data_IF_165775501040
#
_entry.id   IF_165775501040
#
_cell.length_a   1.000
_cell.length_b   1.000
_cell.length_c   1.000
_cell.angle_alpha   90.00
_cell.angle_beta   90.00
_cell.angle_gamma   90.00
#
_symmetry.space_group_name_H-M   'P 1'
#
loop_
_entity.id
_entity.type
_entity.pdbx_description
1 polymer ?
#
# COMPACT_ATOMS: atom_id res chain seq x y z
N UNK A 1 28.61 -68.59 -41.38
CA UNK A 1 27.79 -68.44 -42.89
C UNK A 1 26.23 -68.30 -42.13
N UNK A 2 25.94 -67.07 -42.21
CA UNK A 2 24.57 -66.55 -42.02
C UNK A 2 23.34 -67.03 -40.79
N UNK A 3 23.50 -65.71 -40.20
CA UNK A 3 21.97 -65.32 -39.23
C UNK A 3 20.91 -66.48 -39.12
N UNK A 4 20.28 -66.31 -38.23
CA UNK A 4 18.46 -65.52 -38.07
C UNK A 4 18.27 -65.92 -36.34
N UNK A 5 18.52 -65.32 -35.78
CA UNK A 5 17.36 -64.63 -35.22
C UNK A 5 16.23 -64.93 -34.65
N UNK A 6 15.91 -65.27 -33.31
CA UNK A 6 15.04 -65.85 -32.25
C UNK A 6 14.92 -65.11 -31.04
N UNK A 7 13.97 -64.05 -31.40
CA UNK A 7 13.52 -62.83 -30.29
C UNK A 7 12.33 -63.71 -28.95
N UNK A 8 12.86 -63.63 -28.10
CA UNK A 8 11.86 -64.12 -26.85
C UNK A 8 11.65 -62.89 -25.95
N UNK A 9 10.81 -62.42 -26.36
CA UNK A 9 9.98 -61.13 -25.23
C UNK A 9 9.99 -61.64 -23.46
N UNK A 10 10.99 -61.09 -22.53
CA UNK A 10 10.80 -60.95 -21.72
C UNK A 10 9.84 -59.94 -20.87
N UNK A 11 8.58 -60.11 -20.74
CA UNK A 11 7.59 -59.00 -20.03
C UNK A 11 8.37 -59.26 -18.61
N UNK A 12 8.77 -58.02 -18.31
CA UNK A 12 8.88 -57.55 -17.00
C UNK A 12 7.75 -56.67 -16.28
N UNK A 13 6.43 -57.03 -15.21
CA UNK A 13 5.55 -56.28 -14.81
C UNK A 13 6.68 -55.63 -13.64
N UNK A 14 6.58 -54.57 -13.90
CA UNK A 14 7.14 -53.49 -12.72
C UNK A 14 5.09 -53.32 -12.61
N UNK A 15 5.42 -53.38 -11.50
CA UNK A 15 4.62 -53.30 -10.37
C UNK A 15 4.60 -51.62 -9.54
N UNK A 16 4.88 -50.74 -10.45
CA UNK A 16 4.62 -49.45 -10.05
C UNK A 16 4.06 -49.04 -8.90
N UNK A 17 4.62 -49.25 -7.12
CA UNK A 17 3.56 -48.26 -6.72
C UNK A 17 4.17 -47.10 -6.38
N UNK A 18 3.09 -46.47 -7.43
CA UNK A 18 3.14 -44.66 -7.37
C UNK A 18 2.32 -44.24 -5.80
N UNK A 19 3.14 -44.07 -4.57
CA UNK A 19 2.40 -43.42 -3.57
C UNK A 19 2.29 -41.99 -4.30
N UNK A 20 1.83 -41.37 -4.91
CA UNK A 20 1.41 -40.28 -5.19
C UNK A 20 1.17 -39.64 -3.75
N UNK A 21 2.15 -38.92 -3.12
CA UNK A 21 2.06 -37.84 -2.17
C UNK A 21 1.11 -36.74 -2.29
N UNK A 22 0.56 -36.01 -2.33
CA UNK A 22 -0.66 -35.00 -2.62
C UNK A 22 0.26 -33.78 -2.24
N UNK A 23 1.08 -32.91 -2.52
CA UNK A 23 1.43 -31.73 -2.44
C UNK A 23 0.90 -30.71 -2.09
N UNK A 24 -0.31 -30.92 -1.14
CA UNK A 24 -0.97 -29.62 -0.57
C UNK A 24 -0.45 -28.76 -0.29
N UNK A 25 -0.06 -27.48 -1.55
CA UNK A 25 0.13 -26.39 -1.08
C UNK A 25 -0.95 -25.77 -0.48
N UNK A 26 -1.69 -25.61 0.24
CA UNK A 26 -2.69 -25.16 1.37
C UNK A 26 -1.90 -24.43 2.49
N UNK A 27 -1.09 -23.14 2.07
CA UNK A 27 -1.00 -22.63 3.36
C UNK A 27 -2.09 -22.16 4.16
N UNK A 28 -2.36 -22.86 5.67
CA UNK A 28 -3.07 -22.26 5.78
C UNK A 28 -3.07 -20.84 6.46
N UNK A 29 -4.19 -20.05 5.95
CA UNK A 29 -3.81 -19.01 6.62
C UNK A 29 -5.37 -19.42 7.63
N UNK A 30 -4.06 -19.15 9.01
CA UNK A 30 -4.28 -19.09 10.51
C UNK A 30 -5.66 -17.69 10.63
N UNK A 31 -6.42 -18.14 10.29
CA UNK A 31 -7.85 -17.01 10.43
C UNK A 31 -7.92 -16.55 12.02
N UNK A 32 -7.33 -15.79 12.64
CA UNK A 32 -6.42 -14.78 14.03
C UNK A 32 -7.81 -14.42 14.15
N UNK A 33 -8.50 -13.96 15.27
CA UNK A 33 -9.47 -13.63 16.10
C UNK A 33 -8.85 -11.77 15.74
N UNK A 34 -10.13 -11.09 15.48
CA UNK A 34 -9.59 -9.45 15.20
C UNK A 34 -9.00 -9.12 15.57
N UNK A 35 -8.22 -8.19 14.99
CA UNK A 35 -6.94 -7.87 15.40
C UNK A 35 -7.38 -6.61 16.68
N UNK A 36 -6.43 -6.80 17.81
CA UNK A 36 -6.91 -6.15 19.13
C UNK A 36 -6.80 -4.50 18.55
N UNK A 37 -7.58 -3.50 18.97
CA UNK A 37 -7.90 -2.17 18.97
C UNK A 37 -5.95 -1.54 19.41
N UNK A 38 -5.60 -0.88 18.53
CA UNK A 38 -4.38 -0.41 18.66
C UNK A 38 -4.52 0.94 19.89
N UNK A 39 -3.62 0.60 21.02
CA UNK A 39 -3.26 1.78 21.78
C UNK A 39 -3.08 2.95 21.27
N UNK A 40 -3.01 3.21 20.30
CA UNK A 40 -2.86 4.90 19.72
C UNK A 40 -3.79 4.87 18.04
N UNK A 41 -3.92 6.02 17.65
CA UNK A 41 -4.63 6.20 16.19
C UNK A 41 -2.58 5.83 15.58
N UNK A 42 -3.07 4.26 14.40
CA UNK A 42 -2.18 3.63 13.39
C UNK A 42 -2.62 4.01 11.99
N UNK A 43 -1.94 4.83 11.65
CA UNK A 43 -1.58 5.22 9.79
C UNK A 43 -0.60 3.78 9.05
N UNK A 44 -1.16 2.94 8.56
CA UNK A 44 0.08 2.15 7.05
C UNK A 44 -0.18 3.39 6.09
N UNK A 45 0.59 3.67 5.74
CA UNK A 45 1.14 4.12 4.61
C UNK A 45 1.68 3.35 3.60
N UNK A 46 1.23 2.98 2.15
CA UNK A 46 1.76 2.32 0.80
C UNK A 46 2.41 3.74 0.14
N UNK A 47 3.43 3.58 -0.12
CA UNK A 47 4.36 4.43 -0.88
C UNK A 47 4.69 3.91 -2.20
N UNK A 48 4.21 3.69 -3.07
CA UNK A 48 4.66 3.00 -4.86
C UNK A 48 5.38 3.97 -5.44
N UNK A 49 6.99 3.66 -5.40
CA UNK A 49 7.93 4.33 -5.50
C UNK A 49 7.83 4.78 -7.52
N UNK A 50 8.11 5.97 -7.49
CA UNK A 50 8.07 6.56 -8.63
C UNK A 50 8.86 5.99 -10.42
N UNK A 51 8.45 5.07 -11.03
CA UNK A 51 9.42 4.51 -12.08
C UNK A 51 8.77 5.00 -13.74
N UNK A 52 9.89 5.56 -14.38
CA UNK A 52 9.83 5.59 -15.72
C UNK A 52 9.45 4.45 -16.91
N UNK A 53 10.30 3.20 -16.03
CA UNK A 53 10.25 2.24 -16.78
C UNK A 53 9.45 1.09 -16.94
N UNK A 54 8.77 0.69 -15.53
CA UNK A 54 8.00 -0.01 -15.47
C UNK A 54 6.07 0.77 -15.00
N UNK A 55 5.94 1.81 -14.97
CA UNK A 55 4.57 2.57 -14.83
C UNK A 55 4.13 3.43 -16.43
N UNK A 56 3.02 3.48 -16.24
CA UNK A 56 2.66 4.46 -17.82
C UNK A 56 2.14 5.63 -17.26
N UNK A 57 3.37 6.14 -16.06
CA UNK A 57 3.72 7.68 -16.07
C UNK A 57 4.08 8.49 -17.75
N UNK A 58 3.78 9.66 -16.97
CA UNK A 58 4.24 11.01 -18.14
C UNK A 58 5.93 10.79 -17.05
N UNK A 59 6.81 10.88 -18.51
CA UNK A 59 8.59 10.73 -17.51
C UNK A 59 8.33 11.45 -16.96
N UNK A 60 9.20 11.51 -15.69
CA UNK A 60 10.07 12.87 -15.02
C UNK A 60 10.98 12.49 -15.23
N UNK A 61 11.96 13.14 -14.74
CA UNK A 61 13.91 13.18 -14.78
C UNK A 61 14.27 11.61 -14.02
N UNK A 62 15.01 11.33 -14.67
CA UNK A 62 15.50 10.42 -14.47
C UNK A 62 16.10 9.82 -13.12
N UNK A 63 16.43 11.11 -12.78
CA UNK A 63 17.03 11.28 -10.79
C UNK A 63 15.82 10.81 -10.01
N UNK A 64 14.20 11.51 -10.34
CA UNK A 64 13.30 11.11 -9.25
C UNK A 64 12.46 10.35 -9.88
N UNK A 65 12.72 9.47 -10.85
CA UNK A 65 11.70 8.48 -11.34
C UNK A 65 12.84 7.44 -11.95
N UNK A 66 13.44 6.78 -10.74
CA UNK A 66 13.79 5.46 -10.43
C UNK A 66 13.34 4.78 -9.44
N UNK A 67 12.72 3.76 -9.84
CA UNK A 67 11.61 2.73 -8.60
C UNK A 67 12.85 2.19 -8.22
N UNK A 68 14.02 1.83 -8.13
CA UNK A 68 15.12 1.24 -7.02
C UNK A 68 15.78 2.19 -6.30
N UNK A 69 15.76 3.47 -6.18
CA UNK A 69 16.32 4.70 -5.79
C UNK A 69 15.79 5.35 -4.66
N UNK A 70 16.23 5.28 -3.65
CA UNK A 70 15.30 5.60 -2.29
C UNK A 70 15.59 7.54 -2.36
N UNK A 71 16.75 7.87 -2.21
CA UNK A 71 17.03 8.83 -1.51
C UNK A 71 16.44 10.33 -2.37
N UNK A 72 16.47 10.38 -4.04
CA UNK A 72 15.80 10.83 -5.12
C UNK A 72 14.57 10.65 -5.40
N UNK A 73 13.98 9.45 -5.25
CA UNK A 73 13.15 9.26 -5.77
C UNK A 73 11.35 10.32 -5.06
N UNK A 74 10.65 10.90 -6.64
CA UNK A 74 9.63 11.44 -6.28
C UNK A 74 8.41 11.62 -5.13
N UNK A 75 8.17 10.15 -5.07
CA UNK A 75 7.57 9.83 -3.67
C UNK A 75 7.89 9.42 -2.11
N UNK A 76 9.48 9.50 -2.15
CA UNK A 76 9.87 9.37 -1.32
C UNK A 76 10.60 9.95 -0.43
N UNK A 77 11.90 10.35 -1.26
CA UNK A 77 13.03 10.59 -0.56
C UNK A 77 13.81 12.01 -1.65
N UNK A 78 12.93 12.32 -2.59
CA UNK A 78 12.74 14.04 -3.01
C UNK A 78 11.91 15.10 -1.85
N UNK A 79 11.78 16.16 -1.81
CA UNK A 79 11.59 17.02 -1.21
C UNK A 79 10.33 17.08 -0.62
N UNK A 80 9.76 16.60 -1.28
CA UNK A 80 7.75 16.31 -1.05
C UNK A 80 7.36 14.87 -1.08
N UNK A 81 8.51 14.19 -1.03
CA UNK A 81 8.30 12.84 -1.19
C UNK A 81 7.61 12.57 0.77
N UNK A 82 7.30 11.58 0.62
CA UNK A 82 6.81 10.86 2.05
C UNK A 82 8.13 10.89 3.10
N UNK A 83 8.99 10.20 3.11
CA UNK A 83 9.97 10.34 4.57
C UNK A 83 10.63 11.74 4.07
N UNK A 84 11.00 12.55 3.56
CA UNK A 84 11.67 13.88 3.55
C UNK A 84 10.77 14.64 3.82
N UNK A 85 9.78 14.25 3.44
CA UNK A 85 8.42 15.58 3.89
C UNK A 85 8.24 15.49 5.29
N UNK A 86 7.78 14.27 5.84
CA UNK A 86 7.67 14.28 7.26
C UNK A 86 8.95 13.86 8.09
N UNK A 87 9.80 13.81 7.61
CA UNK A 87 11.19 14.08 8.72
C UNK A 87 11.55 15.49 9.31
N UNK A 88 11.05 16.77 8.21
CA UNK A 88 10.75 17.92 7.92
C UNK A 88 10.39 18.31 8.51
N UNK A 89 8.83 17.58 9.19
CA UNK A 89 7.41 17.97 9.50
C UNK A 89 7.87 18.75 10.96
N UNK A 90 7.36 19.77 11.46
CA UNK A 90 7.08 20.05 12.81
C UNK A 90 6.18 19.08 13.58
N UNK A 91 5.82 18.57 13.28
CA UNK A 91 4.74 17.57 13.62
C UNK A 91 4.71 16.43 14.27
N UNK A 92 6.10 15.49 13.17
CA UNK A 92 6.29 14.18 13.69
C UNK A 92 7.51 13.88 13.30
N UNK A 93 7.95 13.01 14.24
CA UNK A 93 9.27 12.17 14.89
C UNK A 93 9.60 11.18 14.00
N UNK A 94 10.58 11.29 13.00
CA UNK A 94 11.22 9.97 12.78
C UNK A 94 11.63 9.09 13.94
N UNK A 95 11.53 8.01 14.09
CA UNK A 95 11.56 6.82 14.62
C UNK A 95 12.83 6.06 14.85
N UNK A 96 12.42 5.36 13.32
CA UNK A 96 13.42 4.12 12.58
C UNK A 96 13.18 4.20 11.18
N UNK A 97 14.32 3.61 10.54
CA UNK A 97 14.17 3.23 8.85
C UNK A 97 14.55 1.77 9.22
N UNK A 98 14.14 0.90 8.51
CA UNK A 98 14.85 -0.63 7.93
C UNK A 98 14.95 -0.30 6.69
N UNK A 99 15.56 -1.54 6.25
CA UNK A 99 15.82 -1.77 4.74
C UNK A 99 15.68 -3.44 4.75
N UNK A 100 14.01 -3.71 4.26
CA UNK A 100 14.10 -5.31 4.02
C UNK A 100 15.50 -5.67 3.20
N UNK A 101 15.67 -6.89 3.22
CA UNK A 101 16.65 -7.73 2.48
C UNK A 101 15.97 -8.58 1.23
N UNK A 102 14.84 -8.09 1.42
CA UNK A 102 14.06 -9.31 0.49
C UNK A 102 12.76 -8.84 0.66
N UNK A 103 11.83 -9.25 -0.52
CA UNK A 103 10.36 -8.19 -1.01
C UNK A 103 10.99 -7.43 -1.59
N UNK A 104 9.41 -7.33 -2.06
CA UNK A 104 9.34 -6.05 -2.29
C UNK A 104 9.12 -4.05 -1.84
N UNK A 105 9.47 -3.63 -0.72
CA UNK A 105 9.16 -2.98 -0.12
C UNK A 105 11.19 -2.73 0.33
N UNK A 106 11.58 -1.58 -0.13
CA UNK A 106 13.20 -0.69 -0.59
C UNK A 106 13.33 -0.66 1.09
N UNK A 107 12.30 0.25 1.88
CA UNK A 107 12.49 1.10 2.95
C UNK A 107 10.75 0.74 3.69
N UNK A 108 11.35 0.86 4.94
CA UNK A 108 10.33 1.05 6.11
C UNK A 108 10.46 2.29 6.73
N UNK A 109 10.02 3.73 6.89
CA UNK A 109 9.93 4.29 7.86
C UNK A 109 8.91 4.81 9.20
N UNK A 110 9.11 4.98 10.13
CA UNK A 110 8.29 4.66 11.35
C UNK A 110 8.25 6.19 12.13
N UNK A 111 7.08 6.88 12.17
CA UNK A 111 7.23 8.47 12.46
C UNK A 111 5.89 8.27 13.60
N UNK A 112 6.47 9.22 14.33
CA UNK A 112 5.10 9.38 15.86
C UNK A 112 5.22 11.12 15.87
N UNK A 113 3.69 11.12 16.10
CA UNK A 113 2.96 12.55 16.08
C UNK A 113 3.75 12.99 17.24
N UNK A 114 4.08 14.23 17.49
CA UNK A 114 4.77 14.44 18.63
C UNK A 114 3.51 14.96 19.74
N UNK A 115 2.63 15.27 19.38
CA UNK A 115 1.40 16.04 20.08
C UNK A 115 0.60 14.66 20.89
N UNK A 116 0.26 13.63 20.00
CA UNK A 116 -0.89 12.65 20.43
C UNK A 116 -0.04 11.30 20.42
N UNK A 117 0.82 11.02 20.10
CA UNK A 117 1.63 9.74 19.99
C UNK A 117 1.20 8.65 19.23
N UNK A 118 0.36 9.41 17.83
CA UNK A 118 -0.24 8.56 16.87
C UNK A 118 1.18 8.19 15.94
N UNK A 119 0.91 7.00 14.91
CA UNK A 119 1.96 6.46 14.85
C UNK A 119 1.65 6.65 12.98
N UNK A 120 2.80 6.74 12.45
CA UNK A 120 2.96 6.76 10.75
C UNK A 120 3.89 5.67 10.41
N UNK A 121 3.61 4.52 10.16
CA UNK A 121 4.27 3.34 9.09
C UNK A 121 4.33 3.38 7.82
N UNK A 122 5.56 4.03 6.68
CA UNK A 122 5.37 4.29 5.72
C UNK A 122 6.14 3.06 5.19
N UNK A 123 6.23 2.48 3.91
CA UNK A 123 6.52 1.05 3.25
C UNK A 123 6.93 2.23 1.98
N UNK A 124 8.42 1.78 1.50
CA UNK A 124 8.48 2.50 -0.07
C UNK A 124 8.49 0.92 -0.41
N UNK A 125 7.39 1.04 -1.44
CA UNK A 125 7.31 -0.53 -2.42
C UNK A 125 8.43 -0.26 -3.35
N UNK A 126 9.06 -1.07 -3.84
CA UNK A 126 9.79 -0.70 -5.70
C UNK A 126 9.60 -0.06 -6.66
N UNK A 127 9.21 0.14 -7.20
CA UNK A 127 8.41 0.79 -8.12
C UNK A 127 8.13 -0.26 -9.61
N UNK A 128 9.06 -1.12 -9.77
CA UNK A 128 8.55 -2.40 -10.31
C UNK A 128 7.51 -3.30 -9.89
N UNK A 129 7.05 -3.52 -8.49
CA UNK A 129 6.55 -3.90 -7.83
C UNK A 129 4.97 -3.19 -7.13
N UNK A 130 4.56 -2.17 -8.46
CA UNK A 130 3.56 -1.34 -7.98
C UNK A 130 2.06 -2.25 -8.02
N UNK A 131 2.02 -3.15 -8.62
CA UNK A 131 1.60 -4.22 -8.89
C UNK A 131 0.47 -4.68 -7.43
N UNK A 132 1.77 -5.10 -7.16
CA UNK A 132 1.72 -5.78 -5.36
C UNK A 132 1.59 -5.18 -4.72
N UNK A 133 2.17 -3.70 -4.39
CA UNK A 133 1.22 -2.22 -3.62
C UNK A 133 0.08 -2.05 -3.59
N UNK A 134 -0.60 -2.26 -4.82
CA UNK A 134 -1.97 -2.11 -5.16
C UNK A 134 -2.76 -3.19 -4.48
N UNK A 135 -2.58 -4.36 -4.72
CA UNK A 135 -2.93 -5.58 -3.89
C UNK A 135 -3.12 -5.46 -2.66
N UNK A 136 -1.62 -5.49 -2.15
CA UNK A 136 -1.12 -5.30 -0.60
C UNK A 136 -1.96 -4.15 -0.18
N UNK A 137 -2.69 -2.53 -0.46
CA UNK A 137 -3.03 -1.64 -0.12
C UNK A 137 -5.06 -2.38 -0.21
N UNK A 138 -5.58 -2.94 -1.01
CA UNK A 138 -6.99 -3.52 -0.74
C UNK A 138 -6.93 -4.89 0.08
N UNK A 139 -5.82 -5.97 0.12
CA UNK A 139 -5.88 -6.40 1.15
C UNK A 139 -5.46 -6.33 2.64
N UNK A 140 -5.06 -4.90 3.06
CA UNK A 140 -5.06 -4.34 4.45
C UNK A 140 -6.32 -3.86 4.53
N UNK A 141 -7.02 -3.20 3.28
CA UNK A 141 -8.29 -2.25 3.59
C UNK A 141 -9.57 -3.18 3.78
N UNK A 142 -9.23 -4.47 3.30
CA UNK A 142 -9.68 -5.57 3.86
C UNK A 142 -9.92 -6.62 4.70
N UNK A 143 -8.80 -6.08 5.67
CA UNK A 143 -8.48 -6.24 7.10
C UNK A 143 -7.95 -7.51 6.97
N UNK A 144 -6.71 -7.74 6.30
CA UNK A 144 -6.13 -9.03 5.82
C UNK A 144 -4.74 -8.73 6.39
N UNK A 145 -3.93 -9.60 6.40
CA UNK A 145 -2.71 -9.05 7.02
C UNK A 145 -1.93 -8.41 7.95
N UNK A 146 -2.84 -8.13 8.88
CA UNK A 146 -2.46 -7.56 10.24
C UNK A 146 -1.33 -8.10 10.76
N UNK A 147 -0.15 -7.19 10.90
CA UNK A 147 0.86 -7.35 11.71
C UNK A 147 1.79 -6.87 13.03
N UNK A 148 1.67 -7.24 13.78
CA UNK A 148 2.18 -6.31 15.07
C UNK A 148 3.57 -5.62 15.09
N UNK A 149 3.65 -4.79 14.83
CA UNK A 149 5.09 -3.96 15.45
C UNK A 149 5.03 -2.90 16.93
N UNK A 150 6.44 -3.29 17.33
CA UNK A 150 6.72 -2.52 18.56
C UNK A 150 7.08 -1.38 17.67
N UNK A 151 7.21 -0.69 18.61
CA UNK A 151 7.42 1.26 18.31
C UNK A 151 7.91 1.98 19.82
N UNK A 152 9.45 1.56 20.20
CA UNK A 152 9.65 1.85 21.42
C UNK A 152 9.03 1.00 22.60
N UNK A 153 8.26 1.34 23.68
CA UNK A 153 7.21 0.72 24.71
C UNK A 153 6.11 -0.31 24.28
N UNK A 154 5.46 0.13 23.56
CA UNK A 154 4.70 0.34 22.54
C UNK A 154 4.30 -1.23 21.82
N UNK A 155 3.30 -1.98 21.33
CA UNK A 155 2.86 -2.84 20.21
C UNK A 155 1.67 -2.32 18.94
N UNK A 156 1.39 -1.93 18.15
CA UNK A 156 0.73 -1.70 17.21
C UNK A 156 0.79 -2.62 16.19
N UNK A 157 -1.00 -2.74 15.72
CA UNK A 157 -1.10 -3.84 14.52
C UNK A 157 -0.56 -2.42 13.47
N UNK A 158 -0.39 -3.26 12.28
CA UNK A 158 -0.21 -2.70 10.87
C UNK A 158 -1.04 -3.65 9.68
N UNK A 159 -1.36 -3.23 8.33
CA UNK A 159 -1.72 -3.91 7.73
C UNK A 159 -3.15 -3.40 7.91
N UNK A 160 -4.16 -5.26 7.79
CA UNK A 160 -5.82 -4.84 8.20
C UNK A 160 -5.92 -4.71 9.59
N UNK A 161 -4.93 -4.67 10.45
CA UNK A 161 -4.90 -4.33 11.73
C UNK A 161 -4.86 -2.79 11.87
N UNK A 162 -4.38 -1.68 11.14
CA UNK A 162 -4.37 -0.32 11.33
C UNK A 162 -5.51 0.26 11.39
N UNK A 163 -5.37 2.03 11.82
CA UNK A 163 -6.91 2.30 12.01
C UNK A 163 -7.27 2.91 10.69
N UNK A 164 -6.12 2.80 9.92
CA UNK A 164 -5.96 3.89 8.44
C UNK A 164 -5.15 3.17 7.69
N UNK A 165 -5.44 3.10 6.22
CA UNK A 165 -4.24 2.26 5.73
C UNK A 165 -4.01 3.68 4.16
N UNK A 166 -2.98 3.81 3.39
CA UNK A 166 -2.98 5.19 2.69
C UNK A 166 -2.00 4.85 1.95
N UNK A 167 -2.44 4.86 0.45
CA UNK A 167 -1.73 4.70 -0.67
C UNK A 167 -1.30 5.87 -1.54
N UNK A 168 0.24 5.92 -1.75
CA UNK A 168 0.78 7.48 -2.40
C UNK A 168 1.92 7.08 -3.48
N UNK A 169 1.11 7.69 -4.83
CA UNK A 169 1.79 7.21 -5.73
C UNK A 169 1.14 7.31 -7.09
N UNK A 170 1.90 6.61 -7.59
CA UNK A 170 1.32 6.70 -9.37
C UNK A 170 -0.31 5.03 -8.94
N UNK A 171 -1.48 5.69 -9.83
CA UNK A 171 -2.47 4.77 -10.28
C UNK A 171 -2.56 3.33 -10.75
N UNK A 172 -1.86 2.68 -10.67
CA UNK A 172 -1.84 1.40 -11.59
C UNK A 172 -2.76 1.23 -11.92
N UNK A 173 -4.05 1.17 -11.49
CA UNK A 173 -5.32 0.78 -11.78
C UNK A 173 -5.72 1.46 -13.36
N UNK A 174 -5.09 2.38 -13.47
CA UNK A 174 -5.39 2.95 -14.92
C UNK A 174 -5.07 2.17 -16.15
N UNK A 175 -4.05 1.16 -15.50
CA UNK A 175 -3.08 0.48 -16.64
C UNK A 175 -3.62 -0.94 -16.53
N UNK A 176 -4.18 -1.60 -15.68
CA UNK A 176 -4.56 -2.89 -15.53
C UNK A 176 -5.46 -2.92 -14.47
N UNK A 177 -5.46 -4.44 -14.20
CA UNK A 177 -6.64 -4.51 -12.83
C UNK A 177 -6.42 -5.80 -12.21
N UNK A 178 -6.63 -5.83 -11.30
CA UNK A 178 -6.28 -6.69 -10.51
C UNK A 178 -7.86 -7.58 -9.78
N UNK A 179 -7.54 -9.15 -9.13
CA UNK A 179 -8.38 -9.93 -9.07
C UNK A 179 -9.41 -8.65 -7.51
N UNK A 180 -10.36 -8.95 -7.93
CA UNK A 180 -11.39 -8.50 -6.66
C UNK A 180 -10.87 -8.90 -5.17
N UNK A 181 -10.90 -8.05 -4.15
CA UNK A 181 -10.29 -8.34 -3.10
C UNK A 181 -10.88 -8.97 -2.24
N UNK A 182 -10.56 -9.91 -1.37
CA UNK A 182 -11.67 -10.89 -0.16
C UNK A 182 -11.79 -10.06 0.71
N UNK A 183 -12.32 -9.50 1.59
CA UNK A 183 -12.62 -9.20 3.27
C UNK A 183 -12.39 -10.07 4.30
N UNK A 184 -11.67 -9.84 4.79
CA UNK A 184 -11.24 -10.94 6.52
C UNK A 184 -13.04 -11.21 7.00
N UNK A 185 -12.96 -12.42 7.66
CA UNK A 185 -14.16 -12.86 8.54
C UNK A 185 -14.44 -11.88 9.52
N UNK A 186 -13.22 -11.31 10.43
CA UNK A 186 -13.96 -10.05 11.26
C UNK A 186 -13.92 -8.99 10.40
N UNK A 187 -15.06 -8.40 11.57
CA UNK A 187 -15.54 -6.75 10.88
C UNK A 187 -14.63 -5.67 10.98
N UNK A 188 -13.60 -5.67 11.72
CA UNK A 188 -12.28 -4.36 11.69
C UNK A 188 -11.94 -4.43 10.13
N UNK A 189 -12.22 -2.92 9.95
CA UNK A 189 -11.66 -2.48 8.21
C UNK A 189 -11.22 -1.20 8.90
N UNK A 190 -9.73 -0.97 8.15
CA UNK A 190 -9.00 0.66 7.95
C UNK A 190 -9.88 1.45 7.49
N UNK A 191 -9.82 2.86 7.49
CA UNK A 191 -10.29 4.00 6.95
C UNK A 191 -9.35 3.84 5.77
N UNK A 192 -9.85 4.37 4.30
CA UNK A 192 -9.05 4.25 3.15
C UNK A 192 -8.52 5.52 2.60
N UNK A 193 -7.48 5.61 2.37
CA UNK A 193 -6.94 6.95 1.64
C UNK A 193 -5.93 6.94 0.99
N UNK A 194 -6.60 7.52 -0.96
CA UNK A 194 -5.84 7.13 -2.03
C UNK A 194 -5.15 8.51 -2.60
N UNK A 195 -4.17 8.83 -2.65
CA UNK A 195 -3.16 10.34 -2.90
C UNK A 195 -2.69 9.37 -3.92
N UNK A 196 -3.41 9.30 -5.58
CA UNK A 196 -2.95 8.93 -6.52
C UNK A 196 -3.51 9.70 -7.77
N UNK A 197 -3.84 9.66 -9.08
CA UNK A 197 -4.39 10.30 -10.44
C UNK A 197 -5.91 9.50 -10.09
N UNK A 198 -7.32 10.14 -9.84
CA UNK A 198 -8.60 9.44 -10.30
C UNK A 198 -8.98 8.17 -9.50
N UNK A 199 -8.67 8.52 -8.16
CA UNK A 199 -8.73 7.23 -7.56
C UNK A 199 -9.90 7.11 -7.34
N UNK A 200 -11.04 7.87 -7.25
CA UNK A 200 -12.45 7.60 -7.31
C UNK A 200 -13.13 6.89 -8.23
N UNK A 201 -12.30 6.84 -9.14
CA UNK A 201 -12.98 6.40 -10.56
C UNK A 201 -12.37 4.80 -10.85
N UNK A 202 -11.01 4.50 -10.13
CA UNK A 202 -10.37 3.45 -10.77
C UNK A 202 -9.91 2.70 -9.57
N UNK A 203 -10.25 2.47 -8.37
CA UNK A 203 -9.93 2.09 -6.94
C UNK A 203 -11.63 1.94 -6.37
N UNK A 204 -12.38 2.93 -6.73
CA UNK A 204 -13.72 2.92 -6.04
C UNK A 204 -14.81 0.96 -6.43
N UNK A 205 -14.11 0.49 -7.20
CA UNK A 205 -15.01 -1.04 -7.48
C UNK A 205 -14.42 -1.80 -6.16
N UNK A 206 -12.91 -2.31 -6.18
CA UNK A 206 -12.29 -2.81 -5.80
C UNK A 206 -12.19 -2.35 -3.65
N UNK A 207 -12.43 -0.90 -3.57
CA UNK A 207 -12.55 -0.71 -2.61
C UNK A 207 -13.56 -1.06 -2.25
N UNK A 208 -14.80 -0.48 -2.49
CA UNK A 208 -16.08 -1.45 -2.21
C UNK A 208 -16.21 -3.21 -1.80
N UNK A 209 -15.27 -3.53 -2.62
CA UNK A 209 -15.29 -4.83 -2.43
C UNK A 209 -14.50 -5.60 -1.09
N UNK A 210 -13.79 -4.32 -0.44
CA UNK A 210 -12.91 -5.03 0.63
C UNK A 210 -13.85 -4.49 1.60
N UNK A 211 -14.99 -4.03 1.79
CA UNK A 211 -15.94 -3.29 3.24
C UNK A 211 -14.78 -1.83 3.84
N UNK A 212 -13.83 -1.61 3.80
CA UNK A 212 -13.50 -0.43 4.36
C UNK A 212 -14.53 0.81 4.01
N UNK A 213 -14.33 1.39 4.72
CA UNK A 213 -14.86 2.97 4.56
C UNK A 213 -13.82 4.27 3.78
N UNK A 214 -14.16 4.74 2.72
CA UNK A 214 -13.20 5.80 1.82
C UNK A 214 -13.66 7.18 3.24
N UNK A 215 -12.55 7.25 3.21
CA UNK A 215 -11.73 8.44 3.85
C UNK A 215 -11.58 9.87 3.02
N UNK A 216 -10.37 9.98 1.91
CA UNK A 216 -9.89 10.84 1.00
C UNK A 216 -9.63 9.82 -0.14
N UNK A 217 -10.39 10.09 -1.24
CA UNK A 217 -10.15 9.67 -2.38
C UNK A 217 -9.88 11.16 -3.37
N UNK A 218 -9.16 10.79 -4.51
CA UNK A 218 -8.73 11.24 -5.76
C UNK A 218 -9.87 11.80 -6.97
N UNK A 219 -10.48 12.87 -7.89
CA UNK A 219 -11.18 12.31 -8.66
C UNK A 219 -10.83 13.04 -10.08
N UNK A 220 -9.51 13.95 -9.99
CA UNK A 220 -9.07 14.67 -11.50
C UNK A 220 -7.76 13.79 -11.14
N UNK A 221 -6.82 14.11 -12.31
CA UNK A 221 -5.10 13.98 -11.96
C UNK A 221 -4.32 14.91 -10.57
N UNK A 222 -3.09 14.34 -10.64
CA UNK A 222 -3.17 15.38 -9.39
C UNK A 222 -1.17 14.82 -9.01
N UNK A 223 -0.73 15.44 -7.80
CA UNK A 223 0.79 15.02 -7.26
C UNK A 223 0.80 14.51 -6.75
N UNK A 224 0.60 13.54 -6.43
CA UNK A 224 0.80 12.65 -5.31
C UNK A 224 1.60 12.73 -3.98
N UNK A 225 1.99 13.68 -3.80
CA UNK A 225 3.18 14.34 -3.16
C UNK A 225 2.55 14.59 -1.01
N UNK A 226 3.67 14.44 -0.54
CA UNK A 226 3.57 14.15 0.64
C UNK A 226 2.88 15.16 1.54
N UNK A 227 2.24 16.23 1.32
CA UNK A 227 1.83 17.60 1.64
C UNK A 227 0.26 17.52 1.98
N UNK A 228 -0.34 16.76 1.27
CA UNK A 228 -1.58 16.47 1.29
C UNK A 228 -2.30 14.96 1.90
N UNK A 229 -0.82 13.94 2.48
CA UNK A 229 -1.15 13.03 3.06
C UNK A 229 -1.12 13.91 4.51
N UNK A 230 -0.08 14.41 4.71
CA UNK A 230 0.25 14.93 6.54
C UNK A 230 -1.01 15.59 6.79
N UNK A 231 -1.93 16.64 5.52
CA UNK A 231 -3.24 17.46 5.85
C UNK A 231 -3.92 16.29 6.18
N UNK A 232 -4.18 15.42 5.67
CA UNK A 232 -5.20 14.33 5.82
C UNK A 232 -5.52 13.61 7.24
N UNK A 233 -3.72 13.19 7.25
CA UNK A 233 -3.61 12.84 8.77
C UNK A 233 -3.74 13.18 9.84
N UNK A 234 -3.28 14.67 10.07
CA UNK A 234 -3.64 15.82 10.64
C UNK A 234 -5.24 16.19 10.96
N UNK A 235 -6.11 16.20 10.12
CA UNK A 235 -7.49 15.94 10.16
C UNK A 235 -8.01 14.74 10.53
N UNK A 236 -7.74 13.21 10.73
CA UNK A 236 -7.64 12.53 11.05
C UNK A 236 -7.52 12.02 12.07
N UNK A 237 -6.26 12.30 12.48
CA UNK A 237 -5.90 12.54 14.06
C UNK A 237 -6.65 13.21 14.97
N UNK A 238 -7.48 14.27 14.91
CA UNK A 238 -8.37 15.52 15.61
C UNK A 238 -9.25 14.99 14.97
N UNK A 239 -9.83 13.42 14.90
CA UNK A 239 -11.09 13.08 14.55
C UNK A 239 -11.89 13.85 13.79
N UNK A 240 -11.70 14.23 13.07
CA UNK A 240 -12.41 15.18 11.83
C UNK A 240 -12.68 14.02 10.98
N UNK A 241 -13.89 14.51 10.37
CA UNK A 241 -14.92 13.64 9.27
C UNK A 241 -14.30 13.60 7.65
N UNK A 242 -14.37 12.92 6.68
CA UNK A 242 -14.05 12.64 5.20
C UNK A 242 -13.56 14.38 5.09
N UNK A 243 -15.04 14.97 5.06
CA UNK A 243 -15.34 16.23 4.59
C UNK A 243 -14.03 17.13 4.68
N UNK A 244 -13.90 17.25 6.12
CA UNK A 244 -13.05 18.20 6.80
C UNK A 244 -11.76 17.53 6.57
N UNK A 245 -11.40 16.39 6.07
CA UNK A 245 -10.38 15.74 5.48
C UNK A 245 -9.66 16.51 4.62
N UNK A 246 -10.56 16.43 3.69
CA UNK A 246 -10.63 16.80 1.75
C UNK A 246 -10.71 17.67 1.85
N UNK A 247 -11.25 19.11 3.00
CA UNK A 247 -11.07 20.33 2.77
C UNK A 247 -9.51 20.73 3.30
N UNK A 248 -9.17 20.25 4.13
CA UNK A 248 -7.77 20.25 4.48
C UNK A 248 -6.27 19.75 3.26
N UNK A 249 -6.73 18.57 2.83
CA UNK A 249 -6.04 18.37 1.74
C UNK A 249 -5.90 19.27 0.62
N UNK A 250 -6.65 19.70 0.48
CA UNK A 250 -7.38 21.17 -0.88
C UNK A 250 -6.82 22.24 -0.48
N UNK A 251 -6.87 22.80 0.57
CA UNK A 251 -5.80 23.50 1.25
C UNK A 251 -4.30 23.58 0.87
N UNK A 252 -3.90 22.52 1.11
CA UNK A 252 -2.46 21.87 1.46
C UNK A 252 -2.14 21.78 0.22
N UNK A 253 -3.00 20.74 -0.74
CA UNK A 253 -3.17 20.97 -2.49
C UNK A 253 -2.48 22.48 -3.02
N UNK A 254 -3.26 23.02 -2.93
CA UNK A 254 -3.58 24.43 -3.65
C UNK A 254 -2.16 25.57 -3.49
N UNK A 255 -1.41 25.37 -1.85
CA UNK A 255 -0.78 26.46 -1.55
C UNK A 255 0.61 25.55 -2.09
N UNK A 256 0.69 24.46 -2.28
CA UNK A 256 2.11 23.88 -3.08
C UNK A 256 2.29 23.87 -4.37
N UNK A 257 1.19 23.63 -5.10
CA UNK A 257 0.56 23.51 -6.52
C UNK A 257 0.31 25.08 -6.93
N UNK A 258 0.27 25.96 -5.85
CA UNK A 258 0.32 27.36 -6.10
C UNK A 258 -1.28 27.59 -7.06
N UNK A 259 -2.01 26.99 -7.01
CA UNK A 259 -3.34 27.02 -7.58
C UNK A 259 -4.46 27.67 -6.54
N UNK A 260 -5.63 28.39 -6.78
CA UNK A 260 -6.85 28.57 -6.01
C UNK A 260 -7.61 27.31 -4.87
N UNK A 261 -7.81 27.54 -4.29
CA UNK A 261 -8.31 26.14 -3.56
C UNK A 261 -9.75 25.87 -3.89
N UNK A 262 -10.35 26.48 -4.66
CA UNK A 262 -11.68 26.04 -5.39
C UNK A 262 -10.83 24.72 -6.66
N UNK A 263 -9.94 25.55 -7.22
CA UNK A 263 -9.34 24.34 -8.02
C UNK A 263 -9.06 23.10 -7.40
N UNK A 264 -8.24 23.20 -6.47
CA UNK A 264 -7.67 22.01 -5.19
C UNK A 264 -9.02 21.39 -4.74
N UNK A 265 -9.83 21.66 -4.73
CA UNK A 265 -11.20 21.41 -4.17
C UNK A 265 -11.78 20.43 -4.84
N UNK A 266 -11.42 20.51 -6.61
CA UNK A 266 -11.96 19.50 -7.67
C UNK A 266 -10.92 18.36 -7.48
N UNK A 267 -9.92 18.18 -6.80
CA UNK A 267 -8.86 17.31 -7.09
C UNK A 267 -9.48 16.43 -6.25
N UNK A 268 -9.74 16.63 -4.93
CA UNK A 268 -10.47 15.74 -3.51
C UNK A 268 -11.56 15.46 -3.44
N UNK A 269 -11.67 13.86 -3.06
CA UNK A 269 -13.48 13.84 -2.60
C UNK A 269 -13.59 13.33 -1.32
N UNK A 270 -14.24 13.21 -1.02
CA UNK A 270 -14.53 12.51 0.49
C UNK A 270 -15.43 11.35 -0.13
N UNK A 271 -14.46 9.81 0.29
CA UNK A 271 -15.24 8.99 -0.10
C UNK A 271 -16.65 8.58 0.28
N UNK A 272 -17.67 8.24 -0.86
CA UNK A 272 -18.93 7.77 -0.44
C UNK A 272 -19.08 6.50 -0.43
N UNK A 273 -19.18 5.81 0.81
CA UNK A 273 -20.02 4.92 1.20
C UNK A 273 -20.38 3.42 0.09
#
# INVERSE_FOLDING_TARGET
MKHTVGLILLAATFVGCTHSVPVSHAQTEKQTQPPKSNPVKVAHVIVALCDNVHQGIVKVPARIGNGEELVDNLYWGASLGVKSYFRQSTAWNLISTTKPTKGDILERAVFVHKATGAVLVADAYRGAAIKKATVDYFDFLSGRRAEPLRVGNREVSLGGGADLVAYVGHDGLMEWSIPAPTPAAHKHRPLAVALACKTQQFFGADLKATGATPYVMTQSLMAPEAYSLEAVLGSWIKGKDAHDAVEAAANAYAKYQKISVKAARTVFVAGTG
#
